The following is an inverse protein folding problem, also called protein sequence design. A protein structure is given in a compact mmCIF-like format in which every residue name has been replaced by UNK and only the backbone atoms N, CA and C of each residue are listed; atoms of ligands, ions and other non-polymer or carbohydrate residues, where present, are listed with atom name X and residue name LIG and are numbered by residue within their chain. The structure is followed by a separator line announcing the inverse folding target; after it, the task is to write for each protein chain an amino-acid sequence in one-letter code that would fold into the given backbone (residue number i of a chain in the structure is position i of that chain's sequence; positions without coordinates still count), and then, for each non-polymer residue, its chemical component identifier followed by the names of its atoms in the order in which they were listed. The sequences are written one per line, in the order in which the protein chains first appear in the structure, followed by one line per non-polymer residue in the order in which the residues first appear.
data_IF_345461669062
#
_entry.id   IF_345461669062
#
_cell.length_a   1.000
_cell.length_b   1.000
_cell.length_c   1.000
_cell.angle_alpha   90.00
_cell.angle_beta   90.00
_cell.angle_gamma   90.00
#
_symmetry.space_group_name_H-M   'P 1'
#
loop_
_entity.id
_entity.type
_entity.pdbx_description
1 polymer ?
2 water ?
#
# COMPACT_ATOMS: atom_id res chain seq x y z
N UNK A 28 35.63 10.41 -1.12
CA UNK A 28 35.10 11.60 -0.48
C UNK A 28 33.84 11.24 0.31
N UNK A 29 33.01 12.24 0.61
CA UNK A 29 31.78 12.03 1.35
C UNK A 29 30.58 12.19 0.43
N UNK A 30 29.52 11.45 0.72
CA UNK A 30 28.32 11.46 -0.13
C UNK A 30 27.18 12.23 0.53
N UNK A 31 26.27 12.75 -0.30
CA UNK A 31 25.11 13.47 0.20
C UNK A 31 24.22 12.58 1.06
N UNK A 32 23.85 11.42 0.52
CA UNK A 32 23.03 10.44 1.24
C UNK A 32 23.80 9.14 1.46
N UNK A 33 24.15 8.86 2.70
CA UNK A 33 24.89 7.66 3.04
C UNK A 33 24.22 6.86 4.16
N UNK A 34 22.92 7.05 4.32
CA UNK A 34 22.15 6.30 5.30
C UNK A 34 20.68 6.26 4.87
N UNK A 35 19.90 5.33 5.46
CA UNK A 35 18.50 5.22 5.07
C UNK A 35 17.72 6.51 5.30
N UNK A 36 16.79 6.82 4.40
CA UNK A 36 16.01 8.05 4.49
C UNK A 36 14.52 7.73 4.59
N UNK A 37 13.82 8.49 5.43
CA UNK A 37 12.39 8.29 5.64
C UNK A 37 11.60 8.70 4.40
N UNK A 38 10.73 7.83 3.94
CA UNK A 38 9.84 8.13 2.81
C UNK A 38 8.40 8.15 3.27
N UNK A 39 7.63 9.09 2.74
CA UNK A 39 6.19 9.15 2.95
C UNK A 39 5.54 9.87 1.77
N UNK A 40 4.28 10.27 1.93
CA UNK A 40 3.53 10.86 0.82
C UNK A 40 4.17 12.14 0.27
N UNK A 41 5.02 12.78 1.06
CA UNK A 41 5.61 14.05 0.66
C UNK A 41 6.85 13.88 -0.22
N UNK A 42 7.40 12.68 -0.30
CA UNK A 42 8.63 12.47 -1.09
C UNK A 42 8.79 11.09 -1.73
N UNK A 43 7.80 10.22 -1.58
CA UNK A 43 7.93 8.85 -2.08
C UNK A 43 8.05 8.80 -3.60
N UNK A 44 7.03 9.27 -4.29
CA UNK A 44 7.02 9.23 -5.75
C UNK A 44 8.13 10.11 -6.32
N UNK A 45 8.44 11.20 -5.62
CA UNK A 45 9.46 12.13 -6.08
C UNK A 45 10.85 11.49 -5.97
N UNK A 46 11.10 10.79 -4.87
CA UNK A 46 12.37 10.11 -4.69
C UNK A 46 12.59 9.07 -5.79
N UNK A 47 11.53 8.33 -6.13
CA UNK A 47 11.61 7.33 -7.19
C UNK A 47 11.86 7.99 -8.54
N UNK A 48 11.23 9.15 -8.74
CA UNK A 48 11.33 9.87 -10.00
C UNK A 48 12.71 10.48 -10.24
N UNK A 49 13.35 10.92 -9.15
CA UNK A 49 14.58 11.71 -9.26
C UNK A 49 15.85 10.96 -8.87
N UNK A 50 15.72 9.68 -8.56
CA UNK A 50 16.88 8.82 -8.27
C UNK A 50 16.81 7.54 -9.09
N UNK A 51 17.90 7.23 -9.80
CA UNK A 51 17.92 6.11 -10.73
C UNK A 51 17.73 4.77 -10.03
N UNK A 52 18.32 4.64 -8.86
CA UNK A 52 18.29 3.38 -8.12
C UNK A 52 17.86 3.60 -6.67
N UNK A 53 16.71 3.05 -6.32
CA UNK A 53 16.17 3.18 -4.97
C UNK A 53 15.76 1.81 -4.42
N UNK A 54 16.22 1.52 -3.21
CA UNK A 54 15.74 0.36 -2.46
C UNK A 54 14.81 0.86 -1.37
N UNK A 55 13.56 0.42 -1.40
CA UNK A 55 12.59 0.81 -0.37
C UNK A 55 12.37 -0.32 0.60
N UNK A 56 12.60 -0.04 1.88
CA UNK A 56 12.36 -0.98 2.96
C UNK A 56 10.99 -0.72 3.57
N UNK A 57 10.05 -1.63 3.33
CA UNK A 57 8.72 -1.54 3.92
C UNK A 57 8.74 -2.21 5.29
N UNK A 58 8.47 -1.43 6.34
CA UNK A 58 8.70 -1.88 7.71
C UNK A 58 7.67 -1.32 8.68
N UNK A 59 7.71 -1.81 9.92
CA UNK A 59 6.85 -1.31 10.98
C UNK A 59 7.51 -1.56 12.33
N UNK A 60 7.19 -0.72 13.31
CA UNK A 60 7.84 -0.79 14.62
C UNK A 60 7.48 -2.06 15.39
N UNK A 61 6.37 -2.70 15.02
CA UNK A 61 5.95 -3.94 15.67
C UNK A 61 6.57 -5.18 15.03
N UNK A 62 7.28 -4.99 13.93
CA UNK A 62 7.88 -6.10 13.19
C UNK A 62 9.29 -6.41 13.70
N UNK A 63 9.45 -7.54 14.36
CA UNK A 63 10.74 -7.94 14.91
C UNK A 63 11.77 -8.19 13.81
N UNK A 64 11.41 -8.96 12.76
CA UNK A 64 12.37 -9.15 11.66
C UNK A 64 12.82 -7.84 11.01
N UNK A 65 11.96 -6.84 10.95
CA UNK A 65 12.33 -5.55 10.40
C UNK A 65 13.46 -4.93 11.21
N UNK A 66 13.33 -4.98 12.53
CA UNK A 66 14.34 -4.41 13.42
C UNK A 66 15.63 -5.21 13.35
N UNK A 67 15.51 -6.50 13.07
CA UNK A 67 16.67 -7.39 13.02
C UNK A 67 17.59 -7.06 11.83
N UNK A 68 17.01 -6.57 10.74
CA UNK A 68 17.79 -6.29 9.53
C UNK A 68 18.18 -4.82 9.39
N UNK A 69 17.62 -3.97 10.25
CA UNK A 69 17.86 -2.54 10.16
C UNK A 69 19.35 -2.20 10.16
N UNK A 70 20.15 -2.83 11.03
CA UNK A 70 21.59 -2.54 10.99
C UNK A 70 22.26 -2.90 9.66
N UNK A 71 21.85 -4.00 9.05
CA UNK A 71 22.43 -4.40 7.77
C UNK A 71 22.08 -3.38 6.68
N UNK A 72 20.84 -2.88 6.70
CA UNK A 72 20.42 -1.89 5.71
C UNK A 72 21.21 -0.59 5.87
N UNK A 73 21.50 -0.22 7.11
CA UNK A 73 22.32 0.96 7.38
C UNK A 73 23.72 0.80 6.80
N UNK A 74 24.31 -0.37 6.99
CA UNK A 74 25.65 -0.65 6.48
C UNK A 74 25.69 -0.60 4.95
N UNK A 75 24.68 -1.17 4.32
CA UNK A 75 24.60 -1.18 2.86
C UNK A 75 24.33 0.22 2.32
N UNK A 76 23.58 1.01 3.08
CA UNK A 76 23.30 2.39 2.71
C UNK A 76 24.61 3.19 2.66
N UNK A 77 25.52 2.91 3.59
CA UNK A 77 26.84 3.54 3.57
C UNK A 77 27.64 3.03 2.39
N UNK A 78 27.62 1.71 2.19
CA UNK A 78 28.46 1.09 1.18
C UNK A 78 28.09 1.55 -0.23
N UNK A 79 26.80 1.70 -0.49
CA UNK A 79 26.32 2.07 -1.83
C UNK A 79 25.89 3.53 -1.89
N UNK A 80 26.40 4.33 -0.95
CA UNK A 80 26.12 5.76 -0.91
C UNK A 80 26.51 6.41 -2.22
N UNK A 81 25.58 7.18 -2.80
CA UNK A 81 25.81 7.83 -4.07
C UNK A 81 25.36 7.00 -5.25
N UNK A 82 25.18 5.70 -5.03
CA UNK A 82 24.72 4.79 -6.08
C UNK A 82 23.28 4.35 -5.86
N UNK A 83 22.98 3.95 -4.61
CA UNK A 83 21.64 3.49 -4.24
C UNK A 83 21.09 4.33 -3.09
N UNK A 84 19.87 4.84 -3.26
CA UNK A 84 19.16 5.50 -2.17
C UNK A 84 18.32 4.45 -1.44
N UNK A 85 18.59 4.28 -0.15
CA UNK A 85 17.82 3.37 0.67
C UNK A 85 16.71 4.12 1.39
N UNK A 86 15.47 3.85 1.00
CA UNK A 86 14.32 4.50 1.60
C UNK A 86 13.62 3.59 2.58
N UNK A 87 13.05 4.18 3.63
CA UNK A 87 12.26 3.44 4.59
C UNK A 87 10.82 3.94 4.54
N UNK A 88 9.90 3.02 4.29
CA UNK A 88 8.47 3.32 4.21
C UNK A 88 7.76 2.56 5.32
N UNK A 89 7.36 3.28 6.36
CA UNK A 89 6.65 2.67 7.47
C UNK A 89 5.24 2.33 7.03
N UNK A 90 4.88 1.04 7.12
CA UNK A 90 3.62 0.57 6.58
C UNK A 90 2.41 0.94 7.45
N UNK A 91 2.62 1.10 8.75
CA UNK A 91 1.55 1.60 9.63
C UNK A 91 1.20 3.03 9.28
N UNK A 92 2.24 3.85 9.06
CA UNK A 92 2.06 5.28 8.85
C UNK A 92 1.69 5.62 7.42
N UNK A 93 1.95 4.69 6.49
CA UNK A 93 1.69 4.91 5.08
C UNK A 93 1.04 3.68 4.42
N UNK A 94 -0.14 3.28 4.92
CA UNK A 94 -0.80 2.05 4.45
C UNK A 94 -1.17 2.09 2.96
N UNK A 95 -1.54 3.26 2.45
CA UNK A 95 -1.94 3.38 1.06
C UNK A 95 -0.77 3.07 0.12
N UNK A 96 0.39 3.65 0.42
CA UNK A 96 1.57 3.42 -0.42
C UNK A 96 1.97 1.94 -0.38
N UNK A 97 1.91 1.34 0.80
CA UNK A 97 2.27 -0.08 0.93
C UNK A 97 1.29 -0.93 0.15
N UNK A 98 0.01 -0.61 0.27
CA UNK A 98 -1.04 -1.36 -0.42
C UNK A 98 -0.88 -1.24 -1.94
N UNK A 99 -0.30 -0.13 -2.38
CA UNK A 99 -0.07 0.09 -3.81
C UNK A 99 0.80 -1.02 -4.41
N UNK A 100 1.71 -1.55 -3.59
CA UNK A 100 2.62 -2.62 -4.04
C UNK A 100 2.23 -3.97 -3.47
N UNK A 101 1.08 -4.01 -2.78
CA UNK A 101 0.56 -5.25 -2.24
C UNK A 101 1.45 -5.88 -1.20
N UNK A 102 2.06 -5.06 -0.35
CA UNK A 102 2.89 -5.57 0.73
C UNK A 102 2.05 -6.45 1.65
N UNK A 103 2.35 -7.75 1.65
CA UNK A 103 1.57 -8.73 2.42
C UNK A 103 2.38 -9.29 3.59
N UNK A 104 3.67 -8.95 3.64
CA UNK A 104 4.53 -9.34 4.74
C UNK A 104 5.69 -8.36 4.83
N UNK A 105 6.17 -8.12 6.05
CA UNK A 105 7.34 -7.25 6.25
C UNK A 105 8.40 -7.96 7.09
N UNK A 106 9.68 -7.62 6.87
CA UNK A 106 10.13 -6.61 5.91
C UNK A 106 10.05 -7.08 4.47
N UNK A 107 9.67 -6.17 3.57
CA UNK A 107 9.80 -6.38 2.14
C UNK A 107 10.66 -5.28 1.57
N UNK A 108 11.66 -5.66 0.78
CA UNK A 108 12.47 -4.71 0.04
C UNK A 108 12.07 -4.75 -1.43
N UNK A 109 11.92 -3.59 -2.04
CA UNK A 109 11.67 -3.48 -3.47
C UNK A 109 12.75 -2.63 -4.11
N UNK A 110 13.35 -3.14 -5.17
CA UNK A 110 14.33 -2.39 -5.93
C UNK A 110 13.64 -1.61 -7.05
N UNK A 111 13.78 -0.28 -7.01
CA UNK A 111 13.23 0.58 -8.05
C UNK A 111 14.31 1.08 -8.98
N UNK A 112 14.20 0.72 -10.25
CA UNK A 112 15.11 1.19 -11.29
C UNK A 112 14.38 2.18 -12.19
N UNK A 113 14.91 3.40 -12.27
CA UNK A 113 14.27 4.46 -13.06
C UNK A 113 12.82 4.62 -12.64
N UNK A 114 12.56 4.45 -11.35
CA UNK A 114 11.24 4.70 -10.79
C UNK A 114 10.27 3.54 -10.92
N UNK A 115 10.75 2.41 -11.44
CA UNK A 115 9.92 1.23 -11.65
C UNK A 115 10.41 0.04 -10.84
N UNK A 116 9.48 -0.69 -10.19
CA UNK A 116 9.88 -1.87 -9.41
C UNK A 116 10.36 -3.00 -10.31
N UNK A 117 11.53 -3.55 -10.02
CA UNK A 117 12.12 -4.57 -10.90
C UNK A 117 12.52 -5.83 -10.12
N UNK A 118 12.52 -5.75 -8.80
CA UNK A 118 12.84 -6.92 -7.99
C UNK A 118 12.38 -6.74 -6.55
N UNK A 119 12.22 -7.84 -5.83
CA UNK A 119 11.76 -7.81 -4.44
C UNK A 119 12.43 -8.89 -3.59
N UNK A 120 12.54 -8.60 -2.29
CA UNK A 120 12.99 -9.56 -1.29
C UNK A 120 12.04 -9.51 -0.11
N UNK A 121 11.59 -10.67 0.35
CA UNK A 121 10.60 -10.75 1.42
C UNK A 121 11.13 -11.53 2.62
N UNK A 122 10.95 -10.94 3.81
CA UNK A 122 11.42 -11.55 5.04
C UNK A 122 12.86 -11.16 5.33
N UNK A 123 13.30 -11.44 6.56
CA UNK A 123 14.67 -11.12 6.95
C UNK A 123 15.66 -11.96 6.15
N UNK A 124 16.75 -11.34 5.72
CA UNK A 124 17.76 -12.01 4.91
C UNK A 124 19.18 -11.64 5.37
N UNK A 125 20.14 -12.56 5.17
CA UNK A 125 21.52 -12.24 5.52
C UNK A 125 22.09 -11.10 4.66
N UNK A 126 23.10 -10.40 5.18
CA UNK A 126 23.71 -9.29 4.45
C UNK A 126 24.24 -9.72 3.09
N UNK A 127 24.84 -10.91 3.05
CA UNK A 127 25.42 -11.42 1.81
C UNK A 127 24.36 -11.57 0.71
N UNK A 128 23.19 -12.07 1.09
CA UNK A 128 22.11 -12.26 0.13
C UNK A 128 21.52 -10.92 -0.29
N UNK A 129 21.43 -10.01 0.69
CA UNK A 129 20.95 -8.66 0.44
C UNK A 129 21.82 -7.94 -0.57
N UNK A 130 23.13 -8.01 -0.36
CA UNK A 130 24.09 -7.33 -1.23
C UNK A 130 24.06 -7.90 -2.65
N UNK A 131 23.99 -9.23 -2.79
CA UNK A 131 23.90 -9.85 -4.11
C UNK A 131 22.64 -9.39 -4.82
N UNK A 132 21.57 -9.23 -4.05
CA UNK A 132 20.30 -8.74 -4.59
C UNK A 132 20.46 -7.34 -5.17
N UNK A 133 21.13 -6.46 -4.43
CA UNK A 133 21.44 -5.13 -4.94
C UNK A 133 22.30 -5.20 -6.20
N UNK A 134 23.37 -5.99 -6.14
CA UNK A 134 24.30 -6.09 -7.26
C UNK A 134 23.65 -6.62 -8.52
N UNK A 135 22.63 -7.46 -8.33
CA UNK A 135 21.93 -8.07 -9.45
C UNK A 135 21.07 -7.06 -10.21
N UNK A 136 20.65 -6.00 -9.52
CA UNK A 136 19.74 -5.02 -10.11
C UNK A 136 20.41 -3.67 -10.41
N UNK A 137 21.49 -3.37 -9.69
CA UNK A 137 22.17 -2.09 -9.83
C UNK A 137 22.90 -2.00 -11.16
N UNK B 29 0.15 -9.25 12.71
CA UNK B 29 0.86 -10.08 11.74
C UNK B 29 0.57 -9.63 10.32
N UNK B 30 -0.69 -9.26 10.08
CA UNK B 30 -1.12 -8.79 8.77
C UNK B 30 -0.68 -7.33 8.60
N UNK B 31 -0.11 -7.01 7.45
CA UNK B 31 0.43 -5.67 7.21
C UNK B 31 -0.67 -4.62 7.16
N UNK B 32 -1.66 -4.83 6.28
CA UNK B 32 -2.75 -3.88 6.11
C UNK B 32 -3.99 -4.29 6.89
N UNK B 33 -4.42 -3.44 7.82
CA UNK B 33 -5.61 -3.69 8.61
C UNK B 33 -6.49 -2.44 8.71
N UNK B 34 -6.26 -1.50 7.81
CA UNK B 34 -7.00 -0.24 7.81
C UNK B 34 -7.39 0.16 6.39
N UNK B 35 -8.38 1.06 6.26
CA UNK B 35 -8.74 1.50 4.91
C UNK B 35 -7.64 2.32 4.27
N UNK B 36 -7.45 2.20 2.96
CA UNK B 36 -6.48 3.03 2.25
C UNK B 36 -7.20 4.11 1.44
N UNK B 37 -6.46 5.16 1.08
CA UNK B 37 -7.02 6.29 0.35
C UNK B 37 -6.66 6.20 -1.12
N UNK B 38 -7.60 5.71 -1.92
CA UNK B 38 -7.36 5.54 -3.34
C UNK B 38 -7.64 6.84 -4.08
N UNK B 39 -6.90 7.06 -5.17
CA UNK B 39 -7.13 8.20 -6.04
C UNK B 39 -6.80 7.80 -7.48
N UNK B 40 -7.03 8.70 -8.43
CA UNK B 40 -6.81 8.40 -9.83
C UNK B 40 -5.37 7.96 -10.12
N UNK B 41 -4.44 8.40 -9.28
CA UNK B 41 -3.03 8.08 -9.47
C UNK B 41 -2.67 6.63 -9.09
N UNK B 42 -3.12 6.19 -7.91
CA UNK B 42 -2.71 4.88 -7.38
C UNK B 42 -3.74 3.78 -7.53
N UNK B 43 -4.89 4.10 -8.13
CA UNK B 43 -6.01 3.17 -8.19
C UNK B 43 -5.63 1.85 -8.87
N UNK B 44 -5.15 1.95 -10.11
CA UNK B 44 -4.96 0.78 -10.94
C UNK B 44 -3.83 -0.13 -10.45
N UNK B 45 -2.75 0.49 -9.96
CA UNK B 45 -1.63 -0.27 -9.45
C UNK B 45 -2.06 -1.05 -8.21
N UNK B 46 -2.89 -0.44 -7.37
CA UNK B 46 -3.41 -1.10 -6.18
C UNK B 46 -4.25 -2.32 -6.56
N UNK B 47 -5.12 -2.17 -7.56
CA UNK B 47 -5.93 -3.29 -8.04
C UNK B 47 -5.06 -4.41 -8.58
N UNK B 48 -3.96 -4.03 -9.22
CA UNK B 48 -3.06 -4.98 -9.86
C UNK B 48 -2.31 -5.86 -8.86
N UNK B 49 -2.01 -5.30 -7.69
CA UNK B 49 -1.13 -5.96 -6.72
C UNK B 49 -1.87 -6.54 -5.51
N UNK B 50 -3.20 -6.54 -5.56
CA UNK B 50 -4.03 -7.12 -4.50
C UNK B 50 -5.18 -7.90 -5.10
N UNK B 51 -5.35 -9.15 -4.65
CA UNK B 51 -6.37 -10.03 -5.21
C UNK B 51 -7.79 -9.54 -4.91
N UNK B 52 -8.03 -9.13 -3.66
CA UNK B 52 -9.35 -8.68 -3.22
C UNK B 52 -9.32 -7.23 -2.78
N UNK B 53 -10.00 -6.37 -3.52
CA UNK B 53 -10.10 -4.96 -3.18
C UNK B 53 -11.55 -4.51 -3.19
N UNK B 54 -12.03 -4.07 -2.03
CA UNK B 54 -13.34 -3.42 -1.93
C UNK B 54 -13.15 -1.92 -1.95
N UNK B 55 -13.77 -1.26 -2.92
CA UNK B 55 -13.67 0.19 -3.04
C UNK B 55 -14.95 0.86 -2.59
N UNK B 56 -14.81 1.78 -1.63
CA UNK B 56 -15.93 2.56 -1.12
C UNK B 56 -15.92 3.93 -1.77
N UNK B 57 -16.85 4.14 -2.71
CA UNK B 57 -17.02 5.43 -3.36
C UNK B 57 -17.86 6.35 -2.48
N UNK B 58 -17.28 7.47 -2.06
CA UNK B 58 -17.90 8.33 -1.05
C UNK B 58 -17.59 9.80 -1.26
N UNK B 59 -18.26 10.66 -0.48
CA UNK B 59 -17.97 12.08 -0.47
C UNK B 59 -18.37 12.66 0.88
N UNK B 60 -17.77 13.80 1.22
CA UNK B 60 -17.94 14.39 2.55
C UNK B 60 -19.38 14.85 2.83
N UNK B 61 -20.12 15.17 1.78
CA UNK B 61 -21.49 15.67 1.92
C UNK B 61 -22.52 14.56 2.04
N UNK B 62 -22.07 13.31 1.97
CA UNK B 62 -22.95 12.14 2.01
C UNK B 62 -23.00 11.56 3.42
N UNK B 63 -24.13 11.72 4.11
CA UNK B 63 -24.22 11.23 5.48
C UNK B 63 -24.43 9.72 5.56
N UNK B 64 -25.09 9.12 4.56
CA UNK B 64 -25.06 7.65 4.52
C UNK B 64 -23.64 7.10 4.38
N UNK B 65 -22.73 7.84 3.73
CA UNK B 65 -21.34 7.43 3.63
C UNK B 65 -20.69 7.46 5.01
N UNK B 66 -21.02 8.50 5.78
CA UNK B 66 -20.50 8.63 7.15
C UNK B 66 -21.00 7.48 8.00
N UNK B 67 -22.23 7.03 7.72
CA UNK B 67 -22.82 5.94 8.47
C UNK B 67 -21.99 4.67 8.38
N UNK B 68 -21.50 4.34 7.18
CA UNK B 68 -20.77 3.10 6.97
C UNK B 68 -19.27 3.24 7.18
N UNK B 69 -18.79 4.48 7.32
CA UNK B 69 -17.37 4.74 7.48
C UNK B 69 -16.74 3.91 8.60
N UNK B 70 -17.32 3.95 9.82
CA UNK B 70 -16.74 3.12 10.88
C UNK B 70 -16.86 1.63 10.63
N UNK B 71 -17.89 1.22 9.88
CA UNK B 71 -18.08 -0.19 9.57
C UNK B 71 -16.96 -0.66 8.64
N UNK B 72 -16.60 0.18 7.68
CA UNK B 72 -15.49 -0.14 6.78
C UNK B 72 -14.20 -0.30 7.58
N UNK B 73 -14.00 0.58 8.56
CA UNK B 73 -12.81 0.52 9.40
C UNK B 73 -12.75 -0.80 10.16
N UNK B 74 -13.90 -1.25 10.63
CA UNK B 74 -13.99 -2.50 11.39
C UNK B 74 -13.73 -3.71 10.50
N UNK B 75 -14.31 -3.70 9.31
CA UNK B 75 -14.11 -4.80 8.36
C UNK B 75 -12.65 -4.88 7.92
N UNK B 76 -12.00 -3.73 7.81
CA UNK B 76 -10.58 -3.69 7.46
C UNK B 76 -9.75 -4.44 8.52
N UNK B 77 -10.13 -4.30 9.78
CA UNK B 77 -9.46 -5.00 10.86
C UNK B 77 -9.77 -6.49 10.82
N UNK B 78 -11.03 -6.80 10.56
CA UNK B 78 -11.51 -8.19 10.62
C UNK B 78 -10.99 -9.02 9.45
N UNK B 79 -10.80 -8.39 8.29
CA UNK B 79 -10.31 -9.07 7.10
C UNK B 79 -8.89 -8.69 6.75
N UNK B 80 -8.12 -8.27 7.74
CA UNK B 80 -6.72 -7.90 7.53
C UNK B 80 -5.97 -9.02 6.81
N UNK B 81 -5.24 -8.64 5.75
CA UNK B 81 -4.46 -9.59 4.99
C UNK B 81 -5.23 -10.26 3.86
N UNK B 82 -6.56 -10.27 3.98
CA UNK B 82 -7.41 -10.95 3.00
C UNK B 82 -8.04 -9.97 2.01
N UNK B 83 -8.51 -8.84 2.52
CA UNK B 83 -9.21 -7.85 1.70
C UNK B 83 -8.67 -6.45 1.96
N UNK B 84 -8.35 -5.74 0.88
CA UNK B 84 -8.00 -4.34 0.95
C UNK B 84 -9.26 -3.49 0.81
N UNK B 85 -9.53 -2.66 1.80
CA UNK B 85 -10.63 -1.71 1.72
C UNK B 85 -10.10 -0.35 1.33
N UNK B 86 -10.49 0.10 0.14
CA UNK B 86 -10.05 1.37 -0.37
C UNK B 86 -11.19 2.36 -0.40
N UNK B 87 -10.89 3.61 -0.07
CA UNK B 87 -11.87 4.67 -0.10
C UNK B 87 -11.54 5.61 -1.23
N UNK B 88 -12.50 5.83 -2.11
CA UNK B 88 -12.32 6.73 -3.24
C UNK B 88 -13.30 7.88 -3.15
N UNK B 89 -12.77 9.05 -2.82
CA UNK B 89 -13.58 10.25 -2.73
C UNK B 89 -13.98 10.70 -4.12
N UNK B 90 -15.29 10.74 -4.38
CA UNK B 90 -15.79 11.04 -5.72
C UNK B 90 -15.68 12.52 -6.08
N UNK B 91 -15.63 13.40 -5.08
CA UNK B 91 -15.39 14.82 -5.35
C UNK B 91 -13.97 15.02 -5.85
N UNK B 92 -13.02 14.33 -5.23
CA UNK B 92 -11.61 14.50 -5.52
C UNK B 92 -11.15 13.68 -6.73
N UNK B 93 -11.91 12.63 -7.06
CA UNK B 93 -11.55 11.74 -8.16
C UNK B 93 -12.72 11.45 -9.08
N UNK B 94 -13.25 12.51 -9.72
CA UNK B 94 -14.42 12.37 -10.60
C UNK B 94 -14.14 11.49 -11.82
N UNK B 95 -12.90 11.42 -12.26
CA UNK B 95 -12.56 10.60 -13.43
C UNK B 95 -12.76 9.13 -13.12
N UNK B 96 -12.57 8.73 -11.86
CA UNK B 96 -12.75 7.34 -11.47
C UNK B 96 -14.23 7.04 -11.23
N UNK B 97 -14.93 7.98 -10.61
CA UNK B 97 -16.38 7.85 -10.42
C UNK B 97 -17.05 7.64 -11.78
N UNK B 98 -16.60 8.40 -12.77
CA UNK B 98 -17.13 8.28 -14.13
C UNK B 98 -16.82 6.91 -14.73
N UNK B 99 -15.58 6.47 -14.57
CA UNK B 99 -15.13 5.20 -15.14
C UNK B 99 -16.07 4.05 -14.77
N UNK B 100 -16.50 4.02 -13.50
CA UNK B 100 -17.32 2.92 -13.01
C UNK B 100 -18.79 3.29 -12.89
N UNK B 101 -19.17 4.43 -13.48
CA UNK B 101 -20.56 4.83 -13.53
C UNK B 101 -21.18 5.00 -12.16
N UNK B 102 -20.45 5.63 -11.24
CA UNK B 102 -20.98 5.92 -9.92
C UNK B 102 -21.94 7.11 -10.01
N UNK B 103 -23.22 6.85 -9.75
CA UNK B 103 -24.26 7.88 -9.79
C UNK B 103 -24.92 8.05 -8.42
N UNK B 104 -24.55 7.20 -7.48
CA UNK B 104 -25.11 7.25 -6.15
C UNK B 104 -24.06 6.78 -5.15
N UNK B 105 -24.04 7.39 -3.96
CA UNK B 105 -23.09 7.00 -2.93
C UNK B 105 -23.80 6.84 -1.58
N UNK B 106 -23.26 5.97 -0.70
CA UNK B 106 -22.08 5.15 -0.94
C UNK B 106 -22.32 4.01 -1.92
N UNK B 107 -21.33 3.74 -2.78
CA UNK B 107 -21.33 2.56 -3.62
C UNK B 107 -20.08 1.76 -3.32
N UNK B 108 -20.26 0.46 -3.07
CA UNK B 108 -19.15 -0.46 -2.89
C UNK B 108 -18.99 -1.31 -4.14
N UNK B 109 -17.75 -1.50 -4.58
CA UNK B 109 -17.45 -2.40 -5.69
C UNK B 109 -16.37 -3.37 -5.24
N UNK B 110 -16.60 -4.66 -5.51
CA UNK B 110 -15.61 -5.68 -5.20
C UNK B 110 -14.78 -5.97 -6.44
N UNK B 111 -13.48 -5.75 -6.35
CA UNK B 111 -12.55 -6.05 -7.42
C UNK B 111 -11.80 -7.34 -7.13
N UNK B 112 -12.02 -8.35 -7.96
CA UNK B 112 -11.30 -9.61 -7.87
C UNK B 112 -10.24 -9.64 -8.96
N UNK B 113 -8.98 -9.72 -8.54
CA UNK B 113 -7.86 -9.73 -9.46
C UNK B 113 -7.94 -8.56 -10.46
N UNK B 114 -8.33 -7.40 -9.96
CA UNK B 114 -8.34 -6.18 -10.76
C UNK B 114 -9.62 -5.93 -11.53
N UNK B 115 -10.54 -6.88 -11.49
CA UNK B 115 -11.78 -6.79 -12.27
C UNK B 115 -13.00 -6.62 -11.36
N UNK B 116 -13.88 -5.66 -11.67
CA UNK B 116 -15.08 -5.50 -10.85
C UNK B 116 -16.07 -6.65 -11.04
N UNK B 117 -16.37 -7.38 -9.97
CA UNK B 117 -17.21 -8.58 -10.07
C UNK B 117 -18.49 -8.49 -9.24
N UNK B 118 -18.63 -7.43 -8.45
CA UNK B 118 -19.83 -7.27 -7.65
C UNK B 118 -19.97 -5.83 -7.18
N UNK B 119 -21.20 -5.44 -6.84
CA UNK B 119 -21.49 -4.08 -6.45
C UNK B 119 -22.58 -4.03 -5.38
N UNK B 120 -22.51 -3.03 -4.52
CA UNK B 120 -23.54 -2.79 -3.52
C UNK B 120 -23.79 -1.28 -3.44
N UNK B 121 -25.06 -0.89 -3.48
CA UNK B 121 -25.42 0.54 -3.51
C UNK B 121 -26.28 0.90 -2.30
N UNK B 122 -26.03 2.08 -1.77
CA UNK B 122 -26.73 2.56 -0.59
C UNK B 122 -26.11 2.02 0.67
N UNK B 123 -26.29 2.74 1.77
CA UNK B 123 -25.81 2.29 3.06
C UNK B 123 -26.56 1.01 3.46
N UNK B 124 -25.81 0.02 3.94
CA UNK B 124 -26.40 -1.25 4.36
C UNK B 124 -25.82 -1.68 5.71
N UNK B 125 -26.55 -2.55 6.44
CA UNK B 125 -26.07 -3.07 7.72
C UNK B 125 -24.75 -3.82 7.59
N UNK B 126 -23.95 -3.82 8.66
CA UNK B 126 -22.66 -4.48 8.65
C UNK B 126 -22.79 -5.97 8.29
N UNK B 127 -23.85 -6.60 8.78
CA UNK B 127 -24.08 -8.03 8.51
C UNK B 127 -24.25 -8.27 7.02
N UNK B 128 -24.99 -7.37 6.36
CA UNK B 128 -25.23 -7.49 4.93
C UNK B 128 -23.95 -7.22 4.16
N UNK B 129 -23.20 -6.22 4.61
CA UNK B 129 -21.95 -5.87 3.97
C UNK B 129 -20.97 -7.03 4.10
N UNK B 130 -20.95 -7.64 5.28
CA UNK B 130 -20.05 -8.76 5.55
C UNK B 130 -20.36 -9.96 4.66
N UNK B 131 -21.63 -10.31 4.54
CA UNK B 131 -22.03 -11.41 3.66
C UNK B 131 -21.63 -11.12 2.21
N UNK B 132 -21.74 -9.87 1.81
CA UNK B 132 -21.40 -9.43 0.47
C UNK B 132 -19.90 -9.66 0.20
N UNK B 133 -19.06 -9.27 1.15
CA UNK B 133 -17.63 -9.53 1.04
C UNK B 133 -17.36 -11.03 0.98
N UNK B 134 -17.93 -11.78 1.91
CA UNK B 134 -17.72 -13.23 2.00
C UNK B 134 -18.08 -13.92 0.68
N UNK B 135 -19.17 -13.51 0.07
CA UNK B 135 -19.65 -14.14 -1.17
C UNK B 135 -18.67 -13.99 -2.33
N UNK B 136 -17.76 -13.03 -2.23
CA UNK B 136 -16.81 -12.76 -3.31
C UNK B 136 -15.38 -13.25 -3.03
N UNK B 137 -15.13 -13.71 -1.82
CA UNK B 137 -13.81 -14.24 -1.49
C UNK B 137 -13.54 -15.52 -2.28
#
# INVERSE_FOLDING_TARGET
GSHMDELELIRQKKLKEMMQKMSGEEKARKVLDSPVKLNSSNFDETLKNNENVVVDFWAEWCHPCKMIAPVIEELAKEYAGKVVFGKLNTDENPTIAARYGISAIPTLIFFKKGKPVDQLVGAMPKSELKRWVQRNL
GSHMDELELIRQKKLKEMMQKMSGEEKARKVLDSPVKLNSSNFDETLKNNENVVVDFWAEWCHPCKMIAPVIEELAKEYAGKVVFGKLNTDENPTIAARYGISAIPTLIFFKKGKPVDQLVGAMPKSELKRWVQRNL
#
